data_IF_169738991461
#
_entry.id   IF_169738991461
#
_cell.length_a   1.000
_cell.length_b   1.000
_cell.length_c   1.000
_cell.angle_alpha   90.00
_cell.angle_beta   90.00
_cell.angle_gamma   90.00
#
_symmetry.space_group_name_H-M   'P 1'
#
loop_
_entity.id
_entity.type
_entity.pdbx_description
1 polymer ?
#
# COMPACT_ATOMS: atom_id res chain seq x y z
N UNK A 1 34.90 28.60 -8.38
CA UNK A 1 35.23 26.97 -8.49
C UNK A 1 34.60 27.23 -6.50
N UNK A 2 34.42 25.84 -6.62
CA UNK A 2 33.33 25.49 -5.52
C UNK A 2 34.66 25.29 -4.35
N UNK A 3 34.27 25.92 -3.10
CA UNK A 3 35.72 25.81 -2.11
C UNK A 3 35.64 23.86 -1.74
N UNK A 4 37.16 23.72 -1.88
CA UNK A 4 37.87 22.24 -1.23
C UNK A 4 36.65 21.75 -0.04
N UNK A 5 35.93 22.95 1.19
CA UNK A 5 35.64 22.98 1.91
C UNK A 5 33.85 22.72 0.97
N UNK A 6 33.35 23.57 0.66
CA UNK A 6 31.74 22.92 0.31
C UNK A 6 31.90 21.50 -0.30
N UNK A 7 33.03 20.92 -1.25
CA UNK A 7 32.82 19.89 -2.06
C UNK A 7 32.86 18.96 -0.47
N UNK A 8 33.65 19.00 0.46
CA UNK A 8 34.06 18.05 1.59
C UNK A 8 32.57 18.08 2.29
N UNK A 9 32.09 19.22 2.63
CA UNK A 9 30.64 19.18 3.24
C UNK A 9 29.08 18.29 2.46
N UNK A 10 29.54 18.57 1.36
CA UNK A 10 28.39 17.58 0.11
C UNK A 10 28.93 16.55 0.18
N UNK A 11 30.34 16.08 0.09
CA UNK A 11 30.18 14.26 0.82
C UNK A 11 30.04 14.04 2.02
N UNK A 12 29.94 14.93 3.24
CA UNK A 12 29.56 14.39 4.67
C UNK A 12 27.60 14.51 4.60
N UNK A 13 27.04 15.37 3.80
CA UNK A 13 25.90 15.30 3.80
C UNK A 13 25.21 14.34 2.96
N UNK A 14 25.71 13.87 1.92
CA UNK A 14 25.51 12.94 0.95
C UNK A 14 25.54 11.65 2.10
N UNK A 15 26.77 11.43 2.03
CA UNK A 15 27.08 10.15 3.61
C UNK A 15 26.30 9.65 4.26
N UNK A 16 25.62 10.70 5.37
CA UNK A 16 24.48 11.34 6.19
C UNK A 16 23.40 10.64 5.59
N UNK A 17 22.88 10.88 4.55
CA UNK A 17 21.92 10.64 3.59
C UNK A 17 21.53 9.56 3.33
N UNK A 18 23.27 8.52 2.83
CA UNK A 18 23.35 7.04 2.61
C UNK A 18 22.78 6.24 4.04
N UNK A 19 23.19 6.47 5.13
CA UNK A 19 23.56 6.35 6.61
C UNK A 19 21.88 5.92 6.69
N UNK A 20 20.93 7.31 6.76
CA UNK A 20 19.48 7.47 6.86
C UNK A 20 18.69 6.14 5.82
N UNK A 21 19.20 6.60 4.82
CA UNK A 21 18.43 5.42 3.79
C UNK A 21 18.95 4.37 3.77
N UNK A 22 20.05 3.32 4.52
CA UNK A 22 20.34 2.65 4.86
C UNK A 22 19.57 1.79 6.05
N UNK A 23 19.51 2.78 7.16
CA UNK A 23 19.03 2.61 8.67
C UNK A 23 16.99 2.11 8.30
N UNK A 24 17.05 2.93 7.25
CA UNK A 24 15.31 3.06 6.97
C UNK A 24 14.82 1.66 6.02
N UNK A 25 15.94 1.25 5.08
CA UNK A 25 16.11 -0.13 4.72
C UNK A 25 16.02 -1.16 5.32
N UNK A 26 16.41 -1.14 6.56
CA UNK A 26 16.91 -2.14 8.08
C UNK A 26 15.58 -2.34 8.47
N UNK A 27 14.96 -1.21 8.85
CA UNK A 27 13.02 -1.34 9.86
C UNK A 27 12.56 -1.34 8.76
N UNK A 28 12.47 -1.11 7.54
CA UNK A 28 11.42 -1.88 6.69
C UNK A 28 11.40 -3.08 6.40
N UNK A 29 12.50 -3.84 6.24
CA UNK A 29 12.72 -4.83 5.58
C UNK A 29 12.29 -5.80 7.05
N UNK A 30 12.23 -5.39 8.56
CA UNK A 30 11.88 -6.13 9.31
C UNK A 30 10.57 -6.02 10.01
N UNK A 31 9.70 -5.08 9.60
CA UNK A 31 8.48 -4.85 9.37
C UNK A 31 8.06 -5.64 7.90
N UNK A 32 8.32 -5.72 7.15
CA UNK A 32 8.28 -6.41 5.64
C UNK A 32 7.92 -7.78 6.19
N UNK A 33 8.97 -8.46 6.98
CA UNK A 33 9.17 -9.84 7.60
C UNK A 33 8.05 -9.81 8.21
N UNK A 34 7.90 -9.08 9.44
CA UNK A 34 7.29 -9.37 10.40
C UNK A 34 5.22 -9.57 9.56
N UNK A 35 5.27 -8.48 8.73
CA UNK A 35 3.72 -8.79 7.97
C UNK A 35 3.79 -9.99 6.93
N UNK A 36 5.05 -10.03 6.71
CA UNK A 36 4.66 -11.30 5.95
C UNK A 36 4.61 -12.98 6.60
N UNK A 37 5.15 -13.20 7.85
CA UNK A 37 5.02 -13.93 8.54
C UNK A 37 3.31 -13.72 9.34
N UNK A 38 3.04 -13.02 9.45
CA UNK A 38 1.69 -12.73 9.82
C UNK A 38 0.67 -13.14 8.68
N UNK A 39 1.04 -12.60 7.19
CA UNK A 39 0.03 -13.28 5.44
C UNK A 39 0.17 -14.16 5.59
N UNK A 40 1.13 -15.15 5.69
CA UNK A 40 1.52 -17.10 6.25
C UNK A 40 1.01 -17.68 6.63
N UNK A 41 0.76 -17.13 8.17
CA UNK A 41 -0.12 -17.48 9.39
C UNK A 41 -1.34 -17.67 8.97
N UNK A 42 -2.09 -16.28 8.31
CA UNK A 42 -3.01 -15.84 8.13
C UNK A 42 -4.02 -16.72 6.84
N UNK A 43 -2.91 -17.60 6.17
CA UNK A 43 -3.56 -17.76 4.86
C UNK A 43 -4.32 -19.55 5.08
N UNK A 44 -3.80 -20.30 5.86
CA UNK A 44 -4.53 -21.36 5.96
C UNK A 44 -5.80 -21.01 6.73
N UNK A 45 -6.05 -19.97 7.29
CA UNK A 45 -7.68 -19.59 7.53
C UNK A 45 -8.60 -19.20 7.04
N UNK A 46 -7.98 -18.10 6.02
CA UNK A 46 -8.76 -17.77 4.97
C UNK A 46 -8.94 -18.51 3.79
N UNK A 47 -8.10 -19.31 3.31
CA UNK A 47 -8.42 -20.22 2.48
C UNK A 47 -9.52 -21.19 2.75
N UNK A 48 -9.36 -21.36 3.96
CA UNK A 48 -10.54 -22.60 4.86
C UNK A 48 -11.74 -21.88 4.64
N UNK A 49 -11.73 -21.04 5.66
CA UNK A 49 -12.80 -20.13 5.22
C UNK A 49 -13.65 -19.79 4.05
N UNK A 50 -13.13 -19.42 3.21
CA UNK A 50 -13.21 -19.64 1.75
C UNK A 50 -13.99 -20.40 0.75
N UNK A 51 -12.98 -21.89 1.43
CA UNK A 51 -13.57 -22.75 1.15
C UNK A 51 -15.21 -23.51 1.34
N UNK A 52 -15.39 -23.01 2.98
CA UNK A 52 -16.36 -23.47 3.80
C UNK A 52 -17.52 -22.51 3.02
N UNK A 53 -17.14 -21.40 2.62
CA UNK A 53 -18.52 -20.08 1.59
C UNK A 53 -18.57 -21.27 0.35
N UNK A 54 -17.67 -21.50 -0.35
CA UNK A 54 -18.02 -22.00 -1.60
C UNK A 54 -18.92 -23.29 -1.81
N UNK A 55 -18.18 -24.31 -1.20
CA UNK A 55 -19.05 -25.33 -0.53
C UNK A 55 -20.23 -25.37 -0.10
N UNK A 56 -20.62 -24.24 1.02
CA UNK A 56 -21.90 -23.85 1.25
C UNK A 56 -22.64 -23.20 0.08
N UNK A 57 -22.38 -22.34 -0.34
CA UNK A 57 -22.81 -21.73 -1.46
C UNK A 57 -23.02 -22.60 -2.56
N UNK A 58 -22.27 -23.32 -3.27
CA UNK A 58 -23.02 -24.70 -4.18
C UNK A 58 -23.29 -25.46 -3.29
N UNK A 59 -23.67 -25.77 -2.50
CA UNK A 59 -24.87 -26.75 -1.68
C UNK A 59 -26.21 -26.33 -1.60
N UNK A 60 -26.42 -25.36 -2.17
CA UNK A 60 -27.49 -24.42 -1.79
C UNK A 60 -28.25 -24.01 -3.52
N UNK A 61 -29.42 -23.87 -3.73
CA UNK A 61 -30.27 -23.55 -5.12
C UNK A 61 -30.15 -22.69 -5.16
N UNK A 62 -29.80 -21.80 -6.32
CA UNK A 62 -29.70 -20.34 -6.40
C UNK A 62 -31.09 -19.69 -5.89
N UNK A 63 -32.48 -20.32 -5.71
CA UNK A 63 -33.11 -19.74 -5.18
C UNK A 63 -33.80 -19.65 -3.68
N UNK A 64 -33.27 -20.65 -2.83
CA UNK A 64 -32.89 -20.19 -1.86
C UNK A 64 -32.10 -19.37 -0.87
N UNK A 65 -31.19 -19.22 -1.25
CA UNK A 65 -29.89 -18.05 -1.12
C UNK A 65 -30.11 -16.50 -0.80
N UNK A 66 -30.89 -16.02 0.40
CA UNK A 66 -30.91 -14.74 0.27
C UNK A 66 -29.94 -14.33 1.35
N UNK A 67 -28.74 -13.81 0.68
CA UNK A 67 -27.38 -13.27 0.85
C UNK A 67 -27.86 -12.21 0.96
N UNK A 68 -28.30 -11.09 2.03
CA UNK A 68 -28.04 -9.52 1.90
C UNK A 68 -26.94 -8.88 1.45
N UNK A 69 -25.82 -9.10 1.45
CA UNK A 69 -24.57 -8.48 1.05
C UNK A 69 -23.96 -9.20 -0.36
N UNK A 70 -24.69 -9.57 -1.07
CA UNK A 70 -24.38 -10.75 -2.23
C UNK A 70 -25.52 -9.85 -3.22
N UNK A 71 -26.39 -8.80 -2.74
CA UNK A 71 -27.65 -9.02 -3.95
C UNK A 71 -27.23 -7.38 -4.54
N UNK A 72 -27.36 -7.77 -6.09
CA UNK A 72 -26.68 -6.63 -6.65
C UNK A 72 -27.73 -5.69 -7.02
N UNK A 73 -27.86 -4.43 -6.73
CA UNK A 73 -28.91 -3.15 -7.17
C UNK A 73 -28.57 -2.37 -7.91
N UNK A 74 -29.37 -1.66 -8.94
CA UNK A 74 -28.82 -0.26 -9.32
C UNK A 74 -27.64 0.23 -8.60
N UNK A 75 -26.84 0.84 -9.55
CA UNK A 75 -25.22 1.54 -9.10
C UNK A 75 -26.01 2.84 -8.78
N UNK A 76 -26.33 3.39 -7.85
CA UNK A 76 -26.62 5.04 -7.23
C UNK A 76 -25.43 5.97 -6.80
N UNK A 77 -24.34 5.23 -5.76
CA UNK A 77 -23.64 5.87 -4.59
C UNK A 77 -22.71 4.07 -4.63
N UNK A 78 -21.61 4.93 -4.76
CA UNK A 78 -20.03 4.11 -4.95
C UNK A 78 -19.52 4.63 -3.49
N UNK A 79 -19.20 3.59 -2.63
CA UNK A 79 -17.69 3.62 -1.74
C UNK A 79 -16.53 3.27 -2.15
N UNK A 80 -15.58 4.40 -2.45
CA UNK A 80 -14.12 3.92 -2.85
C UNK A 80 -13.00 3.93 -1.09
N UNK A 81 -13.12 2.64 -1.17
CA UNK A 81 -11.84 2.59 0.01
C UNK A 81 -10.22 1.75 -0.10
N UNK A 82 -9.68 3.37 -0.28
CA UNK A 82 -8.20 3.66 -0.80
C UNK A 82 -7.41 3.73 0.38
N UNK A 83 -6.41 2.34 0.23
CA UNK A 83 -5.07 2.25 0.95
C UNK A 83 -4.28 2.65 0.79
N UNK A 84 -3.60 3.46 1.31
CA UNK A 84 -2.08 4.39 1.18
C UNK A 84 -1.16 4.10 2.61
N UNK A 85 -0.12 4.60 2.75
CA UNK A 85 0.92 4.56 3.80
C UNK A 85 0.20 6.20 4.46
N UNK A 86 0.68 5.68 5.68
CA UNK A 86 0.95 7.60 6.03
C UNK A 86 1.78 8.44 6.12
N UNK A 87 3.38 7.44 5.63
CA UNK A 87 4.64 8.49 5.28
C UNK A 87 5.13 8.48 3.77
N UNK A 88 5.80 8.91 3.50
CA UNK A 88 6.73 8.93 1.84
C UNK A 88 7.76 7.77 2.03
N UNK A 89 8.66 8.26 1.09
CA UNK A 89 9.68 7.08 1.05
C UNK A 89 9.15 6.07 0.69
N UNK A 90 8.50 5.61 0.00
CA UNK A 90 7.94 4.19 -0.18
C UNK A 90 7.54 4.03 -1.81
N UNK A 91 8.89 4.82 -2.82
CA UNK A 91 8.99 4.26 -4.14
C UNK A 91 7.43 4.70 -4.67
N UNK A 92 6.47 4.35 -5.63
CA UNK A 92 5.34 4.08 -6.57
C UNK A 92 3.93 3.78 -5.47
N UNK A 93 4.11 3.42 -4.35
CA UNK A 93 3.06 2.42 -3.58
C UNK A 93 1.87 3.97 -3.55
N UNK A 94 2.17 4.80 -2.88
CA UNK A 94 1.09 6.18 -3.08
C UNK A 94 0.57 6.60 -4.13
N UNK A 95 1.46 6.65 -5.15
CA UNK A 95 1.07 7.56 -6.57
C UNK A 95 0.67 6.47 -7.25
N UNK A 96 0.53 5.11 -7.32
CA UNK A 96 -0.16 3.90 -7.41
C UNK A 96 -1.74 4.33 -7.40
N UNK A 97 -1.74 4.11 -5.95
CA UNK A 97 -3.02 4.33 -5.17
C UNK A 97 -3.85 5.66 -5.97
N UNK A 98 -3.43 6.49 -5.74
CA UNK A 98 -3.25 8.00 -6.10
C UNK A 98 -4.23 7.60 -7.83
N UNK A 99 -3.12 7.25 -8.44
CA UNK A 99 -3.99 6.85 -9.85
C UNK A 99 -5.38 5.94 -10.28
N UNK A 100 -5.24 4.77 -9.44
CA UNK A 100 -6.50 4.13 -9.65
C UNK A 100 -7.53 4.90 -8.31
N UNK A 101 -7.24 5.71 -7.83
CA UNK A 101 -8.56 6.76 -7.53
C UNK A 101 -8.66 7.56 -8.64
N UNK A 102 -7.93 8.18 -8.99
CA UNK A 102 -8.48 9.08 -10.16
C UNK A 102 -9.13 8.54 -11.38
N UNK A 103 -8.60 7.33 -11.80
CA UNK A 103 -9.10 6.20 -12.68
C UNK A 103 -10.41 5.97 -12.53
N UNK A 104 -10.80 5.42 -11.20
CA UNK A 104 -12.21 5.46 -10.68
C UNK A 104 -12.82 6.36 -10.49
N UNK A 105 -12.99 7.73 -9.99
CA UNK A 105 -13.22 8.94 -9.84
C UNK A 105 -13.81 8.99 -11.09
N UNK A 106 -12.61 9.04 -12.09
CA UNK A 106 -13.06 9.55 -13.89
C UNK A 106 -14.23 8.72 -14.37
N UNK A 107 -13.89 7.21 -14.16
CA UNK A 107 -15.23 6.59 -14.71
C UNK A 107 -16.51 6.45 -13.97
N UNK A 108 -16.69 7.02 -12.53
CA UNK A 108 -18.00 7.30 -12.00
C UNK A 108 -18.34 8.44 -12.08
N UNK A 109 -17.98 9.47 -12.47
CA UNK A 109 -18.30 10.71 -12.64
C UNK A 109 -19.29 10.96 -14.11
N UNK A 110 -18.23 10.23 -15.09
CA UNK A 110 -18.54 9.89 -16.29
C UNK A 110 -20.33 9.15 -16.92
N UNK A 111 -20.34 8.64 -15.38
CA UNK A 111 -21.52 8.03 -15.81
C UNK A 111 -22.76 8.47 -14.61
N UNK A 112 -22.31 9.88 -14.25
CA UNK A 112 -23.49 10.35 -13.17
C UNK A 112 -23.44 9.41 -11.82
N UNK A 113 -22.74 8.70 -11.49
CA UNK A 113 -22.75 8.23 -9.52
C UNK A 113 -21.99 8.74 -8.93
N UNK A 114 -22.70 8.81 -8.05
CA UNK A 114 -22.08 9.90 -6.81
C UNK A 114 -21.25 8.74 -5.91
N UNK A 115 -20.28 9.75 -5.37
CA UNK A 115 -19.01 8.47 -4.78
C UNK A 115 -18.36 9.19 -3.44
N UNK A 116 -18.37 8.35 -2.40
CA UNK A 116 -17.56 8.38 -1.55
C UNK A 116 -16.45 8.10 -1.16
N UNK A 117 -15.27 8.98 -1.06
CA UNK A 117 -14.14 8.10 -0.62
C UNK A 117 -13.60 7.95 0.80
N UNK A 118 -13.27 6.58 0.90
CA UNK A 118 -12.90 6.11 2.74
C UNK A 118 -11.64 5.90 2.66
N UNK A 119 -10.57 6.74 2.92
CA UNK A 119 -9.55 6.47 2.80
C UNK A 119 -8.77 6.07 3.77
N UNK A 120 -7.64 5.09 3.81
CA UNK A 120 -7.08 4.24 4.67
C UNK A 120 -5.40 5.15 4.69
N UNK A 121 -4.80 5.48 5.04
CA UNK A 121 -3.61 6.32 5.58
C UNK A 121 -3.55 7.55 5.19
N UNK A 122 -2.83 8.30 5.53
CA UNK A 122 -2.75 10.11 5.09
C UNK A 122 -2.38 10.68 4.07
N UNK A 123 -1.71 9.64 3.12
CA UNK A 123 -1.11 10.57 1.69
C UNK A 123 -2.55 10.13 1.17
N UNK A 124 -3.20 9.19 1.00
CA UNK A 124 -4.31 9.11 -0.29
C UNK A 124 -5.60 10.42 0.37
N UNK A 125 -5.72 10.54 2.18
CA UNK A 125 -6.47 10.89 2.67
C UNK A 125 -6.38 12.80 2.32
N UNK A 126 -5.12 13.18 2.17
CA UNK A 126 -4.29 14.86 1.67
C UNK A 126 -4.65 14.46 0.35
N UNK A 127 -4.35 13.30 -1.07
CA UNK A 127 -4.85 13.55 -2.10
C UNK A 127 -6.25 13.64 -2.17
N UNK A 128 -7.21 13.23 -1.74
CA UNK A 128 -8.55 12.96 -2.05
C UNK A 128 -9.13 14.45 -1.74
N UNK A 129 -8.66 14.97 -0.59
CA UNK A 129 -9.32 16.25 -0.13
C UNK A 129 -8.63 17.60 -1.22
N UNK A 130 -7.44 17.29 -2.25
CA UNK A 130 -6.89 18.39 -3.02
C UNK A 130 -8.13 17.85 -4.41
N UNK A 131 -8.78 16.87 -4.42
CA UNK A 131 -9.83 16.84 -5.60
C UNK A 131 -11.13 17.12 -5.37
N UNK A 132 -10.85 18.00 -4.27
CA UNK A 132 -12.74 18.20 -4.05
C UNK A 132 -13.60 16.89 -3.80
N UNK A 133 -13.08 15.97 -3.12
CA UNK A 133 -14.30 14.83 -3.39
C UNK A 133 -15.19 14.47 -1.69
N UNK A 134 -15.91 14.08 -1.42
CA UNK A 134 -16.59 13.55 -0.23
C UNK A 134 -15.60 12.43 0.04
N UNK A 135 -15.10 12.95 1.72
CA UNK A 135 -14.10 12.04 2.09
C UNK A 135 -14.94 11.56 3.77
N UNK A 136 -14.67 10.34 3.70
CA UNK A 136 -15.26 9.90 5.32
C UNK A 136 -13.89 9.91 6.00
N UNK A 137 -13.24 10.16 7.04
CA UNK A 137 -11.96 10.32 7.33
C UNK A 137 -12.29 9.11 8.52
N UNK A 138 -13.17 8.70 8.67
CA UNK A 138 -13.13 7.98 10.10
C UNK A 138 -12.15 6.60 9.90
N UNK A 139 -11.62 5.97 8.92
CA UNK A 139 -10.73 4.95 8.68
C UNK A 139 -8.83 5.16 8.87
N UNK A 140 -8.81 6.39 8.94
CA UNK A 140 -7.10 7.56 8.72
C UNK A 140 -6.34 6.29 9.17
N UNK A 141 -6.67 5.72 10.63
CA UNK A 141 -5.36 5.15 11.78
C UNK A 141 -5.47 3.70 11.49
N UNK A 142 -6.13 3.11 10.37
CA UNK A 142 -5.87 2.06 10.05
C UNK A 142 -4.32 1.29 9.65
N UNK A 143 -3.92 2.54 8.76
CA UNK A 143 -3.08 1.98 8.27
C UNK A 143 -1.33 2.16 9.00
N UNK A 144 -1.51 2.17 9.79
CA UNK A 144 -0.36 2.81 11.31
C UNK A 144 0.05 1.09 11.81
N UNK A 145 -1.34 -0.17 12.12
CA UNK A 145 -1.46 -1.44 12.71
C UNK A 145 -2.19 -1.88 11.63
N UNK A 146 -1.95 -3.09 11.08
CA UNK A 146 -3.07 -3.69 10.48
C UNK A 146 -3.55 -4.54 11.87
N UNK A 147 -4.69 -4.20 12.45
CA UNK A 147 -5.04 -4.79 13.55
C UNK A 147 -6.24 -5.41 13.09
N UNK A 148 -6.95 -6.55 13.45
CA UNK A 148 -8.09 -7.35 13.05
C UNK A 148 -9.21 -6.54 13.23
N UNK A 149 -8.94 -6.47 14.69
CA UNK A 149 -10.50 -5.42 15.18
C UNK A 149 -10.75 -4.03 14.72
N UNK A 150 -9.81 -3.43 14.07
CA UNK A 150 -10.10 -2.15 13.58
C UNK A 150 -10.09 -2.59 12.06
N UNK A 151 -9.64 -3.58 11.11
CA UNK A 151 -10.53 -3.93 9.96
C UNK A 151 -11.97 -4.39 9.84
N UNK A 152 -12.27 -5.07 11.65
CA UNK A 152 -13.64 -5.45 11.64
C UNK A 152 -14.51 -4.25 11.89
N UNK A 153 -14.39 -3.29 12.31
CA UNK A 153 -15.33 -2.01 12.28
C UNK A 153 -15.60 -1.84 11.49
N UNK A 154 -14.23 -1.65 10.27
CA UNK A 154 -14.33 -0.68 9.29
C UNK A 154 -15.07 -1.64 8.28
N UNK A 155 -15.29 -3.38 8.58
CA UNK A 155 -16.17 -3.83 7.38
C UNK A 155 -17.47 -3.38 8.07
N UNK A 156 -17.62 -3.72 9.06
CA UNK A 156 -19.24 -3.72 9.72
C UNK A 156 -20.14 -2.66 9.21
N UNK A 157 -19.35 -1.46 9.76
CA UNK A 157 -19.51 -0.23 9.05
C UNK A 157 -19.66 -0.32 7.74
N UNK A 158 -19.22 -0.43 6.89
CA UNK A 158 -19.02 -0.56 5.10
C UNK A 158 -20.20 -1.35 4.81
N UNK A 159 -20.69 -3.10 5.98
CA UNK A 159 -21.39 -3.54 5.38
C UNK A 159 -22.90 -3.26 5.79
N UNK A 160 -23.02 -2.36 7.37
CA UNK A 160 -24.51 -1.81 7.47
C UNK A 160 -24.59 -0.40 6.65
N UNK A 161 -23.73 0.42 6.52
CA UNK A 161 -24.07 1.48 5.28
C UNK A 161 -24.59 0.84 3.73
N UNK A 162 -23.92 -0.85 3.23
CA UNK A 162 -24.25 -1.67 2.15
C UNK A 162 -25.94 -1.94 2.49
N UNK A 163 -26.54 -2.59 4.05
CA UNK A 163 -27.50 -3.32 3.80
C UNK A 163 -28.62 -1.76 4.34
N UNK A 164 -28.33 -1.00 4.70
CA UNK A 164 -29.15 0.41 4.70
C UNK A 164 -29.15 1.38 3.35
N UNK A 165 -28.74 0.70 2.21
CA UNK A 165 -28.88 1.50 1.04
C UNK A 165 -28.14 2.55 1.03
N UNK A 166 -27.78 3.17 1.84
CA UNK A 166 -26.90 4.55 1.88
C UNK A 166 -25.58 3.97 0.33
N UNK A 167 -25.23 3.25 0.47
CA UNK A 167 -23.88 3.02 -0.88
C UNK A 167 -24.32 1.37 -1.34
N UNK A 168 -24.16 0.86 -2.75
CA UNK A 168 -24.66 0.25 -3.76
C UNK A 168 -23.78 -0.36 -4.20
N UNK A 169 -22.27 -0.05 -3.78
CA UNK A 169 -21.25 -0.60 -3.99
C UNK A 169 -20.11 -0.21 -3.19
N UNK A 170 -19.30 -1.35 -2.90
CA UNK A 170 -17.41 -1.00 -2.44
C UNK A 170 -16.73 -1.56 -3.20
N UNK A 171 -15.78 -0.79 -3.23
CA UNK A 171 -14.44 -1.14 -4.31
C UNK A 171 -13.07 -0.53 -3.38
N UNK A 172 -12.39 -1.88 -2.94
CA UNK A 172 -10.93 -1.43 -2.77
C UNK A 172 -10.13 -1.38 -3.72
N UNK A 173 -9.36 -0.42 -3.26
CA UNK A 173 -8.07 0.48 -3.81
C UNK A 173 -6.69 0.18 -3.22
N UNK A 174 -6.37 -0.60 -3.68
CA UNK A 174 -5.04 -1.27 -2.97
C UNK A 174 -3.40 -1.40 -3.53
N UNK A 175 -2.29 -1.97 -3.09
CA UNK A 175 -1.59 -2.69 -3.91
C UNK A 175 -1.03 -3.82 -3.46
N UNK A 176 -1.47 -5.11 -4.36
CA UNK A 176 -1.37 -6.46 -4.14
C UNK A 176 0.35 -6.42 -4.30
N UNK A 177 0.63 -7.23 -2.74
CA UNK A 177 1.74 -8.12 -2.40
C UNK A 177 2.67 -8.83 -3.25
N UNK A 178 3.04 -8.95 -4.51
CA UNK A 178 3.78 -10.17 -5.51
C UNK A 178 5.19 -10.10 -4.32
N UNK A 179 5.62 -9.55 -4.44
CA UNK A 179 7.42 -9.60 -3.67
C UNK A 179 7.76 -8.04 -3.22
N UNK A 180 9.33 -8.77 -2.78
CA UNK A 180 9.73 -7.31 -2.05
C UNK A 180 9.81 -6.04 -3.73
N UNK A 181 10.02 -6.38 -4.43
CA UNK A 181 10.12 -5.59 -5.55
C UNK A 181 9.18 -5.36 -6.64
N UNK A 182 8.25 -5.92 -6.35
CA UNK A 182 6.82 -6.05 -7.45
C UNK A 182 5.51 -5.69 -6.54
N UNK A 183 4.38 -4.80 -6.87
CA UNK A 183 3.58 -4.60 -5.95
C UNK A 183 2.78 -4.03 -7.10
N UNK A 184 1.25 -4.65 -7.17
CA UNK A 184 0.48 -4.38 -8.27
C UNK A 184 -0.40 -3.83 -8.04
N UNK A 185 -0.77 -2.53 -8.80
CA UNK A 185 -2.08 -1.92 -8.02
C UNK A 185 -3.38 -2.77 -8.05
N UNK A 186 -4.16 -2.89 -7.62
CA UNK A 186 -5.15 -3.92 -7.63
C UNK A 186 -6.69 -3.34 -7.42
N UNK A 187 -7.59 -3.39 -7.99
CA UNK A 187 -9.01 -2.55 -7.62
C UNK A 187 -10.08 -3.95 -7.57
N UNK A 188 -10.73 -4.02 -6.68
CA UNK A 188 -11.43 -5.24 -6.43
C UNK A 188 -12.64 -4.52 -5.63
N UNK A 189 -13.68 -5.75 -6.24
CA UNK A 189 -14.99 -5.27 -5.81
C UNK A 189 -15.42 -5.76 -4.47
N UNK A 190 -15.25 -5.14 -3.05
CA UNK A 190 -15.64 -5.46 -1.84
C UNK A 190 -16.93 -6.36 -1.56
N UNK A 191 -17.75 -5.41 -2.07
CA UNK A 191 -19.62 -5.38 -1.73
C UNK A 191 -19.96 -5.17 -3.39
N UNK A 192 -21.07 -5.53 -3.42
CA UNK A 192 -21.90 -6.89 -3.47
C UNK A 192 -20.36 -7.91 -3.57
N UNK A 193 -20.43 -8.99 -2.66
CA UNK A 193 -19.99 -10.42 -2.53
C UNK A 193 -20.80 -11.40 -3.97
N UNK A 194 -19.26 -11.36 -4.80
CA UNK A 194 -19.36 -12.25 -5.68
C UNK A 194 -19.88 -14.14 -5.25
N UNK A 195 -20.60 -14.09 -5.64
CA UNK A 195 -21.50 -15.75 -5.80
C UNK A 195 -21.17 -16.68 -6.44
N UNK A 196 -20.12 -16.37 -7.53
CA UNK A 196 -19.60 -17.22 -8.09
C UNK A 196 -18.02 -17.93 -7.58
N UNK A 197 -18.34 -19.09 -7.63
CA UNK A 197 -17.35 -19.78 -6.76
C UNK A 197 -16.75 -20.27 -8.50
N UNK A 198 -15.30 -20.50 -8.13
CA UNK A 198 -14.84 -21.20 -9.16
C UNK A 198 -15.08 -22.64 -9.33
N UNK A 199 -15.45 -23.08 -10.16
CA UNK A 199 -16.61 -24.18 -10.79
C UNK A 199 -15.72 -25.82 -10.11
N UNK A 200 -14.15 -25.82 -10.22
CA UNK A 200 -12.89 -26.48 -9.85
C UNK A 200 -13.02 -26.93 -8.47
N UNK A 201 -13.48 -26.93 -7.26
CA UNK A 201 -13.69 -27.36 -6.38
C UNK A 201 -14.52 -28.51 -6.29
N UNK A 202 -15.04 -29.36 -7.14
CA UNK A 202 -15.74 -30.62 -7.00
C UNK A 202 -15.62 -31.17 -5.44
N UNK A 203 -15.80 -30.85 -4.48
CA UNK A 203 -16.05 -31.50 -2.93
C UNK A 203 -17.26 -31.88 -2.55
N UNK A 204 -17.83 -32.18 -3.18
CA UNK A 204 -19.26 -32.77 -2.27
C UNK A 204 -19.54 -33.39 -1.03
N UNK A 205 -18.59 -32.74 -0.49
CA UNK A 205 -18.16 -32.92 0.93
C UNK A 205 -20.28 -32.60 2.01
N UNK A 206 -21.13 -33.29 1.77
CA UNK A 206 -22.29 -32.69 2.71
C UNK A 206 -21.91 -32.58 3.90
N UNK A 207 -22.33 -31.38 4.64
CA UNK A 207 -21.82 -30.70 6.18
C UNK A 207 -23.15 -31.23 6.76
N UNK A 208 -23.67 -31.39 7.31
CA UNK A 208 -24.42 -31.17 8.70
C UNK A 208 -24.21 -30.00 8.83
N UNK A 209 -25.70 -28.90 9.10
CA UNK A 209 -25.34 -27.38 9.85
C UNK A 209 -26.27 -27.67 10.43
N UNK A 210 -26.09 -27.45 12.20
CA UNK A 210 -26.93 -27.29 13.18
C UNK A 210 -26.72 -25.33 13.71
N UNK A 211 -27.67 -24.71 13.99
CA UNK A 211 -29.36 -24.78 14.21
C UNK A 211 -30.23 -25.00 12.77
N UNK A 212 -29.68 -23.80 12.00
CA UNK A 212 -30.67 -24.07 10.73
C UNK A 212 -29.55 -23.23 9.35
N UNK A 213 -29.67 -23.73 8.22
CA UNK A 213 -28.75 -23.11 6.85
C UNK A 213 -28.91 -22.03 6.97
N UNK A 214 -29.89 -21.05 7.21
CA UNK A 214 -29.76 -19.27 7.04
C UNK A 214 -29.39 -19.01 8.56
N UNK A 215 -29.60 -19.26 9.46
CA UNK A 215 -28.86 -18.83 10.32
C UNK A 215 -27.04 -18.95 10.44
N UNK A 216 -26.61 -19.99 9.66
CA UNK A 216 -25.02 -20.30 9.33
C UNK A 216 -25.10 -19.27 8.52
N UNK A 217 -24.94 -18.86 7.66
CA UNK A 217 -25.02 -17.85 6.45
C UNK A 217 -24.74 -16.36 7.21
N UNK A 218 -25.77 -15.94 7.78
CA UNK A 218 -25.59 -14.88 8.79
C UNK A 218 -24.90 -14.83 9.63
N UNK A 219 -24.42 -15.87 10.54
CA UNK A 219 -23.08 -15.65 10.99
C UNK A 219 -21.82 -15.68 10.22
N UNK A 220 -21.77 -16.67 9.05
CA UNK A 220 -20.47 -16.86 8.42
C UNK A 220 -20.30 -15.24 7.56
N UNK A 221 -21.25 -14.79 7.19
CA UNK A 221 -21.14 -14.01 6.24
C UNK A 221 -20.32 -12.94 6.80
N UNK A 222 -20.86 -11.84 7.47
CA UNK A 222 -19.83 -11.12 8.31
C UNK A 222 -18.16 -11.42 8.58
N UNK A 223 -18.26 -12.86 9.54
CA UNK A 223 -17.42 -13.10 9.38
C UNK A 223 -15.93 -12.96 8.33
N UNK A 224 -16.71 -13.75 6.87
CA UNK A 224 -15.87 -13.83 6.00
C UNK A 224 -15.02 -12.31 5.27
N UNK A 225 -16.51 -11.24 5.42
CA UNK A 225 -16.62 -9.96 5.21
C UNK A 225 -15.59 -8.90 5.84
N UNK A 226 -14.98 -9.71 7.36
CA UNK A 226 -13.98 -8.96 7.95
C UNK A 226 -13.05 -9.68 7.99
N UNK A 227 -12.73 -10.64 7.59
CA UNK A 227 -11.42 -11.41 7.14
C UNK A 227 -10.96 -11.42 6.14
N UNK A 228 -11.77 -10.77 4.73
CA UNK A 228 -11.68 -10.29 3.62
C UNK A 228 -10.94 -8.72 3.66
N UNK A 229 -11.37 -8.07 4.25
CA UNK A 229 -11.46 -6.55 4.74
C UNK A 229 -9.66 -6.25 5.52
N UNK A 230 -9.44 -7.27 6.30
CA UNK A 230 -8.29 -7.66 7.56
C UNK A 230 -6.87 -7.96 6.20
N UNK A 231 -7.13 -9.37 5.41
CA UNK A 231 -6.56 -9.63 4.28
C UNK A 231 -6.18 -8.90 3.22
N UNK A 232 -7.23 -7.87 2.98
CA UNK A 232 -6.24 -6.84 1.86
C UNK A 232 -6.36 -5.72 2.97
N UNK A 233 -6.02 -5.16 4.04
CA UNK A 233 -5.06 -4.20 5.07
C UNK A 233 -3.92 -5.10 4.99
N UNK A 234 -3.63 -5.95 5.31
CA UNK A 234 -1.88 -6.49 5.73
C UNK A 234 -1.29 -6.93 4.53
N UNK A 235 -2.01 -7.41 3.38
CA UNK A 235 -1.36 -7.14 2.27
C UNK A 235 -0.80 -6.07 1.77
N UNK A 236 -2.31 -5.04 1.55
CA UNK A 236 -1.54 -3.42 1.27
C UNK A 236 0.03 -3.09 2.23
N UNK A 237 -0.31 -3.29 3.53
CA UNK A 237 1.18 -2.97 4.31
C UNK A 237 2.41 -3.79 3.92
N UNK A 238 2.45 -5.29 3.75
CA UNK A 238 3.10 -5.75 3.16
C UNK A 238 3.92 -5.33 2.08
N UNK A 239 2.63 -4.85 1.12
CA UNK A 239 3.20 -4.24 -0.09
C UNK A 239 3.67 -2.95 0.13
N UNK A 240 3.07 -1.73 1.07
CA UNK A 240 3.80 -0.36 1.11
C UNK A 240 5.13 -1.10 1.80
N UNK A 241 5.94 -1.80 2.93
CA UNK A 241 6.87 -2.16 3.66
C UNK A 241 8.12 -3.07 2.33
N UNK A 242 7.99 -3.57 1.07
CA UNK A 242 8.22 -4.15 0.31
C UNK A 242 8.73 -3.03 -0.50
N UNK A 243 7.72 -2.18 -0.74
CA UNK A 243 8.09 -0.53 -1.70
C UNK A 243 9.10 0.34 -1.00
N UNK A 244 8.77 0.32 0.50
CA UNK A 244 9.68 0.95 0.92
C UNK A 244 10.98 0.62 1.29
N UNK A 245 11.43 -0.93 1.37
CA UNK A 245 12.25 -1.12 1.30
C UNK A 245 13.25 -1.35 0.12
N UNK A 246 12.74 -1.58 -1.23
CA UNK A 246 13.59 -1.05 -2.12
C UNK A 246 13.57 0.00 -2.75
N UNK A 247 12.99 0.88 -2.61
CA UNK A 247 13.13 2.68 -1.99
C UNK A 247 14.26 2.72 -1.70
N UNK A 248 14.83 2.82 -0.38
CA UNK A 248 15.26 2.88 0.63
C UNK A 248 16.59 1.93 0.11
N UNK A 249 16.83 0.62 -0.67
CA UNK A 249 17.63 0.74 -1.15
C UNK A 249 18.48 1.11 -2.29
N UNK A 250 17.56 1.28 -3.05
CA UNK A 250 18.00 2.20 -4.35
C UNK A 250 18.17 3.45 -4.20
N UNK A 251 17.95 4.19 -3.16
CA UNK A 251 18.62 5.67 -2.46
C UNK A 251 19.99 5.55 -2.24
N UNK A 252 20.47 4.43 -1.15
CA UNK A 252 21.52 4.05 -0.70
C UNK A 252 22.58 3.71 -1.57
N UNK A 253 21.85 2.73 -2.54
CA UNK A 253 22.99 2.60 -3.52
C UNK A 253 23.26 3.64 -4.67
N UNK A 254 22.51 4.65 -5.36
CA UNK A 254 22.90 6.01 -5.69
C UNK A 254 23.17 7.10 -4.65
N UNK A 255 23.54 6.73 -3.31
CA UNK A 255 24.27 7.81 -2.56
C UNK A 255 25.64 7.52 -2.24
N UNK A 256 25.82 6.16 -2.76
CA UNK A 256 26.70 5.61 -2.76
C UNK A 256 27.40 5.73 -4.44
N UNK A 257 27.09 5.60 -5.06
CA UNK A 257 27.99 6.48 -6.57
C UNK A 257 27.64 7.74 -6.57
N UNK A 258 27.02 8.54 -5.70
CA UNK A 258 27.32 9.88 -6.13
C UNK A 258 28.46 9.86 -5.22
N UNK A 259 28.43 9.38 -3.82
CA UNK A 259 29.58 10.08 -3.08
C UNK A 259 31.12 9.89 -3.60
N UNK A 260 31.15 8.58 -4.64
CA UNK A 260 32.20 8.12 -5.24
C UNK A 260 32.38 9.22 -6.44
N UNK A 261 31.58 10.19 -7.26
CA UNK A 261 31.90 10.77 -8.51
C UNK A 261 32.06 11.87 -7.56
N UNK A 262 31.67 12.46 -6.19
CA UNK A 262 32.26 13.83 -5.05
C UNK A 262 33.29 13.73 -4.63
N UNK A 263 34.57 12.35 -4.44
CA UNK A 263 35.53 11.72 -3.88
C UNK A 263 36.51 12.24 -5.17
N UNK A 264 35.82 11.77 -6.67
CA UNK A 264 36.54 11.89 -7.79
C UNK A 264 36.89 13.60 -7.90
N UNK A 265 35.58 14.20 -7.49
CA UNK A 265 35.82 15.67 -8.05
C UNK A 265 36.78 16.43 -6.68
N UNK A 266 36.80 15.98 -5.45
CA UNK A 266 37.22 16.34 -4.33
C UNK A 266 38.71 15.95 -4.82
N UNK A 267 39.43 15.06 -5.11
CA UNK A 267 40.55 14.77 -5.17
C UNK A 267 41.18 15.63 -6.30
N UNK A 268 40.43 16.12 -7.77
CA UNK A 268 41.17 16.33 -8.50
C UNK A 268 41.21 18.40 -8.24
N UNK A 269 40.21 18.34 -7.75
CA UNK A 269 40.30 20.17 -7.37
C UNK A 269 41.33 20.31 -6.30
N UNK A 270 41.60 19.14 -5.62
CA UNK A 270 42.99 19.38 -4.24
C UNK A 270 44.14 19.47 -5.22
N UNK A 271 43.91 18.78 -6.39
CA UNK A 271 45.11 18.53 -7.12
C UNK A 271 45.80 20.13 -7.39
N UNK A 272 44.89 20.28 -7.73
CA UNK A 272 44.29 21.79 -8.55
C UNK A 272 45.21 22.91 -7.71
N UNK A 273 44.19 23.15 -6.47
CA UNK A 273 44.64 23.87 -5.23
C UNK A 273 46.35 24.05 -5.11
N UNK A 274 47.00 22.36 -4.80
CA UNK A 274 48.33 22.03 -4.15
C UNK A 274 48.97 22.70 -5.60
N UNK A 275 48.61 22.30 -7.09
CA UNK A 275 49.53 22.89 -7.80
C UNK A 275 49.35 24.29 -8.39
N UNK A 276 48.52 25.28 -7.88
CA UNK A 276 48.57 26.81 -8.00
C UNK A 276 48.78 27.13 -7.43
N UNK A 277 49.00 26.73 -5.53
CA UNK A 277 49.75 26.70 -4.33
C UNK A 277 51.20 26.74 -4.72
N UNK A 278 51.54 25.62 -5.16
CA UNK A 278 53.21 25.57 -5.94
C UNK A 278 53.53 26.53 -6.88
N UNK A 279 52.74 26.94 -7.83
CA UNK A 279 53.43 27.81 -8.99
C UNK A 279 53.59 29.42 -7.87
N UNK A 280 52.32 29.80 -7.30
CA UNK A 280 52.60 30.61 -6.64
C UNK A 280 53.84 31.08 -6.11
N UNK A 281 54.20 29.71 -4.86
CA UNK A 281 55.00 29.80 -4.20
C UNK A 281 56.73 29.90 -5.04
N UNK A 282 56.42 29.26 -6.55
CA UNK A 282 57.75 28.93 -7.35
C UNK A 282 57.81 30.44 -8.03
N UNK A 283 56.45 30.52 -8.40
CA UNK A 283 56.76 32.09 -8.99
C UNK A 283 57.33 32.78 -8.33
N UNK A 284 56.82 33.95 -7.08
CA UNK A 284 57.17 34.33 -5.53
C UNK A 284 58.77 34.05 -5.94
N UNK A 285 59.10 33.19 -5.10
CA UNK A 285 60.87 33.14 -5.38
C UNK A 285 61.30 33.22 -6.22
N UNK A 286 61.29 32.86 -7.85
CA UNK A 286 61.79 33.60 -8.58
C UNK A 286 61.78 34.99 -8.79
N UNK A 287 60.72 35.96 -8.27
CA UNK A 287 60.69 37.49 -8.65
C UNK A 287 61.34 37.87 -7.89
N UNK A 288 62.25 37.32 -6.64
CA UNK A 288 63.03 37.57 -5.44
C UNK A 288 63.81 37.60 -6.01
N UNK A 289 64.98 36.84 -7.32
CA UNK A 289 66.28 36.84 -7.79
C UNK A 289 66.38 37.73 -8.75
N UNK A 290 65.47 38.79 -8.73
CA UNK A 290 65.50 39.42 -9.93
C UNK A 290 65.53 41.22 -9.04
#
# INVERSE_FOLDING_TARGET
>A
MASLKEIRARINSVSSTRKITSAMKMVSAAKLRKTEDMTLQFLPYKDKLTEVLAQYIGSIEKEELNIPLAQSREIKKVALVAISSNTGLCGTFNTNTARLLNEALSEYKNKGIDIVVYPIGKKIADYAKRLNVEICTDFLHAADKPNYELSSDIAIKLADLFLSGKIDRVELLYNHYKNAGVQIPSREIFLPLSTQTDKNTNTNTLYFVEPDRNTFINDLVPIVVRMRLYATILDSSTAEHGARTTAMQIASENAEKMIGTIKQLYNRARQEVITTELIDIVGGSEALRK
#
